data_IF_053520053006
#
_entry.id   IF_053520053006
#
_cell.length_a   1.000
_cell.length_b   1.000
_cell.length_c   1.000
_cell.angle_alpha   90.00
_cell.angle_beta   90.00
_cell.angle_gamma   90.00
#
_symmetry.space_group_name_H-M   'P 1'
#
loop_
_entity.id
_entity.type
_entity.pdbx_description
1 polymer ?
#
# COMPACT_ATOMS: atom_id res chain seq x y z
N UNK A 1 12.30 23.64 14.41
CA UNK A 1 13.11 22.12 14.61
C UNK A 1 12.87 21.23 13.49
N UNK A 2 13.85 20.50 13.27
CA UNK A 2 13.73 19.77 12.10
C UNK A 2 14.16 18.37 12.93
N UNK A 3 12.97 17.39 12.39
CA UNK A 3 13.02 16.17 13.60
C UNK A 3 13.66 14.89 11.84
N UNK A 4 14.43 14.30 12.45
CA UNK A 4 14.99 13.47 11.46
C UNK A 4 14.46 12.13 11.87
N UNK A 5 14.39 11.08 10.97
CA UNK A 5 14.04 9.50 11.27
C UNK A 5 14.50 8.48 10.35
N UNK A 6 14.28 7.45 10.74
CA UNK A 6 15.42 6.21 10.17
C UNK A 6 14.77 5.23 9.33
N UNK A 7 13.57 5.48 9.57
CA UNK A 7 12.47 4.28 8.74
C UNK A 7 11.11 4.91 9.26
N UNK A 8 10.20 3.87 8.88
CA UNK A 8 8.44 3.81 9.23
C UNK A 8 7.91 2.61 9.71
N UNK A 9 7.16 2.31 10.52
CA UNK A 9 6.35 0.95 11.09
C UNK A 9 5.07 1.46 11.39
N UNK A 10 3.91 0.36 11.33
CA UNK A 10 2.55 0.70 11.78
C UNK A 10 2.13 -0.59 12.68
N UNK A 11 3.45 -2.04 12.80
CA UNK A 11 3.69 -3.08 13.59
C UNK A 11 4.80 -2.71 14.65
N UNK A 12 4.26 -2.35 15.73
CA UNK A 12 5.14 -2.17 17.10
C UNK A 12 6.24 -2.89 17.03
N UNK A 13 6.10 -4.53 16.72
CA UNK A 13 7.48 -5.32 16.44
C UNK A 13 8.37 -5.13 15.36
N UNK A 14 8.11 -4.30 14.04
CA UNK A 14 8.60 -4.13 13.21
C UNK A 14 9.57 -2.43 13.37
N UNK A 15 9.29 -1.96 14.77
CA UNK A 15 9.77 -0.44 15.58
C UNK A 15 11.48 -0.69 15.73
N UNK A 16 12.24 0.03 15.31
CA UNK A 16 13.56 0.36 15.42
C UNK A 16 13.86 1.36 15.82
N UNK A 17 15.47 1.79 15.89
CA UNK A 17 15.30 3.31 17.27
C UNK A 17 15.29 4.17 16.07
N UNK A 18 14.83 5.43 16.05
CA UNK A 18 15.18 6.24 15.36
C UNK A 18 13.76 5.93 14.41
N UNK A 19 12.38 5.23 14.24
CA UNK A 19 11.19 4.78 13.43
C UNK A 19 10.30 5.72 13.77
N UNK A 20 9.54 6.00 12.75
CA UNK A 20 8.24 7.06 13.01
C UNK A 20 7.11 5.53 13.54
N UNK A 21 6.45 5.25 14.40
CA UNK A 21 5.45 4.74 14.20
C UNK A 21 3.80 5.31 14.59
N UNK A 22 3.52 4.65 13.13
CA UNK A 22 2.20 4.86 12.41
C UNK A 22 1.03 4.23 13.39
N UNK A 23 0.17 4.80 14.39
CA UNK A 23 -0.93 4.42 15.24
C UNK A 23 -2.24 4.69 14.74
N UNK A 24 -2.80 3.36 14.34
CA UNK A 24 -4.91 3.49 14.05
C UNK A 24 -5.00 2.56 14.12
N UNK A 25 -6.97 2.83 14.06
CA UNK A 25 -7.34 1.41 14.37
C UNK A 25 -7.78 0.42 12.43
N UNK A 26 -7.18 -0.84 12.93
CA UNK A 26 -7.14 -1.82 12.00
C UNK A 26 -8.28 -2.36 12.30
N UNK A 27 -8.51 -3.17 11.21
CA UNK A 27 -9.94 -4.01 11.02
C UNK A 27 -10.22 -5.35 12.22
N UNK A 28 -9.01 -5.67 12.84
CA UNK A 28 -8.64 -6.57 13.52
C UNK A 28 -7.99 -6.20 15.32
N UNK A 29 -7.80 -5.26 15.13
CA UNK A 29 -6.52 -4.69 15.75
C UNK A 29 -6.52 -3.23 16.09
N UNK A 30 -6.45 -2.25 17.12
CA UNK A 30 -6.48 -1.04 17.40
C UNK A 30 -4.88 -0.86 17.17
N UNK A 31 -4.16 -0.42 16.46
CA UNK A 31 -2.77 -0.21 16.25
C UNK A 31 -2.44 1.13 17.73
N UNK A 32 -3.72 1.89 18.61
CA UNK A 32 -2.66 2.70 19.32
C UNK A 32 -2.63 1.89 21.00
N UNK A 33 -2.95 0.55 20.68
CA UNK A 33 -2.76 -0.01 22.13
C UNK A 33 -1.58 -0.27 22.36
N UNK A 34 -0.84 -0.23 20.67
CA UNK A 34 0.84 -0.57 20.99
C UNK A 34 1.77 0.45 20.63
N UNK A 35 1.22 1.50 21.26
CA UNK A 35 1.88 3.23 21.44
C UNK A 35 2.98 2.23 22.30
N UNK A 36 2.75 1.95 23.45
CA UNK A 36 3.92 2.19 24.53
C UNK A 36 4.82 1.04 23.80
N UNK A 37 4.65 -0.43 23.39
CA UNK A 37 5.77 -1.05 22.28
C UNK A 37 6.43 -0.08 22.19
N UNK A 38 5.68 0.65 21.16
CA UNK A 38 6.53 0.96 19.97
C UNK A 38 7.86 2.22 20.57
N UNK A 39 7.00 2.54 21.80
CA UNK A 39 8.18 3.43 22.36
C UNK A 39 9.11 2.93 22.93
N UNK A 40 8.61 1.73 23.55
CA UNK A 40 10.28 0.65 24.26
C UNK A 40 11.21 0.45 23.16
N UNK A 41 10.47 -0.15 21.62
CA UNK A 41 10.87 -0.79 20.44
C UNK A 41 12.08 1.03 20.03
N UNK A 42 12.25 2.20 20.78
CA UNK A 42 12.98 3.07 19.56
C UNK A 42 12.18 3.79 18.95
N UNK A 43 10.74 3.74 18.71
CA UNK A 43 10.01 4.87 18.43
C UNK A 43 10.29 6.32 19.10
N UNK A 44 10.31 7.06 18.36
CA UNK A 44 10.50 8.69 19.10
C UNK A 44 9.41 9.91 18.24
N UNK A 45 8.57 9.16 17.83
CA UNK A 45 7.91 9.82 16.66
C UNK A 45 7.06 8.84 16.58
N UNK A 46 5.53 9.16 17.44
CA UNK A 46 4.21 8.38 16.84
C UNK A 46 3.32 9.57 16.50
N UNK A 47 2.76 9.05 15.03
CA UNK A 47 1.09 9.58 14.35
C UNK A 47 0.23 8.36 14.87
N UNK A 48 -0.82 9.05 14.92
CA UNK A 48 -2.14 8.51 15.64
C UNK A 48 -3.34 9.65 15.00
N UNK A 49 -4.65 8.86 15.39
CA UNK A 49 -5.83 9.55 15.09
C UNK A 49 -6.42 9.58 16.02
N UNK A 50 -6.11 9.04 17.41
CA UNK A 50 -7.06 8.90 18.76
C UNK A 50 -6.90 10.30 19.39
N UNK A 51 -5.58 10.46 20.06
CA UNK A 51 -4.91 11.57 20.53
C UNK A 51 -5.13 13.21 20.39
N UNK A 52 -5.72 14.12 20.21
CA UNK A 52 -5.64 15.50 19.77
C UNK A 52 -4.30 16.30 20.32
N UNK A 53 -3.48 15.42 20.66
CA UNK A 53 -1.98 15.69 21.44
C UNK A 53 -1.12 16.23 19.95
N UNK A 54 -0.81 17.34 19.31
CA UNK A 54 0.48 17.59 19.21
C UNK A 54 1.46 18.05 20.14
N UNK A 55 3.27 17.62 19.89
CA UNK A 55 3.80 18.31 20.54
C UNK A 55 4.70 17.17 21.06
N UNK A 56 5.81 17.63 21.69
CA UNK A 56 6.70 16.63 22.47
C UNK A 56 5.87 16.77 24.02
N UNK A 57 6.33 15.38 24.30
CA UNK A 57 5.92 14.65 25.97
C UNK A 57 7.08 13.41 26.19
N UNK A 58 7.89 13.32 26.63
CA UNK A 58 8.76 12.94 27.78
C UNK A 58 9.84 12.33 26.35
N UNK A 59 10.25 13.22 25.53
CA UNK A 59 11.13 12.96 24.76
C UNK A 59 10.53 12.02 23.56
N UNK A 60 9.37 12.17 23.18
CA UNK A 60 8.55 11.19 22.27
C UNK A 60 7.65 12.80 21.73
N UNK A 61 7.41 12.76 20.15
CA UNK A 61 7.29 13.72 19.21
C UNK A 61 6.02 12.78 19.27
N UNK A 62 4.87 13.29 19.51
CA UNK A 62 3.45 13.30 19.19
C UNK A 62 2.47 14.23 18.09
N UNK A 63 1.83 13.57 17.17
CA UNK A 63 1.53 14.34 16.03
C UNK A 63 0.12 13.40 15.98
N UNK A 64 -1.03 14.41 15.77
CA UNK A 64 -2.45 13.99 15.70
C UNK A 64 -2.67 13.59 13.92
N UNK A 65 -3.12 12.79 13.40
CA UNK A 65 -3.63 12.90 12.01
C UNK A 65 -5.14 12.29 11.88
N UNK A 66 -5.85 13.04 10.95
CA UNK A 66 -7.00 12.24 10.93
C UNK A 66 -7.04 11.37 10.17
N UNK A 67 -6.14 11.02 9.24
CA UNK A 67 -5.78 9.68 8.17
C UNK A 67 -4.74 9.52 8.15
N UNK A 68 -4.21 8.52 9.59
CA UNK A 68 -2.65 8.02 9.07
C UNK A 68 -1.98 7.09 8.97
N UNK A 69 -2.95 6.35 7.92
CA UNK A 69 -3.16 5.27 6.67
C UNK A 69 -2.93 6.14 5.38
N UNK A 70 -3.16 7.41 5.01
CA UNK A 70 -2.70 7.93 3.96
C UNK A 70 -1.19 8.34 4.10
N UNK A 71 -1.22 9.21 5.01
CA UNK A 71 0.05 9.59 5.44
C UNK A 71 1.09 9.21 5.44
N UNK A 72 0.92 7.59 6.41
CA UNK A 72 1.88 6.21 6.38
C UNK A 72 1.85 5.91 4.52
N UNK A 73 1.31 5.86 3.87
CA UNK A 73 1.20 5.63 2.59
C UNK A 73 2.38 6.81 1.27
N UNK A 74 2.03 7.71 1.52
CA UNK A 74 2.97 8.75 1.34
C UNK A 74 3.86 9.19 1.60
N UNK A 75 4.64 8.90 3.28
CA UNK A 75 5.58 8.78 3.61
C UNK A 75 6.19 7.61 2.72
N UNK A 76 5.59 6.23 3.14
CA UNK A 76 6.07 5.00 2.25
C UNK A 76 6.92 5.04 1.11
N UNK A 77 5.82 5.93 0.11
CA UNK A 77 5.82 5.97 -1.43
C UNK A 77 7.23 7.32 -1.47
N UNK A 78 7.41 8.18 -0.38
CA UNK A 78 8.61 9.18 -0.45
C UNK A 78 9.96 8.68 -0.44
N UNK A 79 9.68 7.54 0.75
CA UNK A 79 11.17 6.69 1.02
C UNK A 79 11.74 5.95 0.01
N UNK A 80 10.74 5.12 -0.46
CA UNK A 80 10.78 4.06 -1.73
C UNK A 80 10.62 4.93 -2.69
N UNK A 81 11.39 5.89 -3.36
CA UNK A 81 11.34 6.50 -4.58
C UNK A 81 11.10 6.21 -5.81
N UNK A 82 11.93 5.20 -5.97
CA UNK A 82 12.95 4.38 -6.66
C UNK A 82 11.27 3.38 -7.31
N UNK A 83 10.67 3.52 -8.39
CA UNK A 83 9.43 3.18 -9.17
C UNK A 83 9.72 2.13 -10.62
N UNK A 84 8.93 1.48 -10.94
CA UNK A 84 9.24 1.39 -12.23
C UNK A 84 8.23 1.95 -12.79
N UNK A 85 8.44 2.24 -14.63
CA UNK A 85 8.05 3.18 -15.09
C UNK A 85 6.40 3.40 -15.58
N UNK A 86 6.31 1.76 -15.74
CA UNK A 86 5.10 1.10 -16.53
C UNK A 86 4.22 0.60 -14.99
N UNK A 87 3.57 1.61 -14.31
CA UNK A 87 3.04 0.65 -13.49
C UNK A 87 1.05 0.59 -13.95
N UNK A 88 0.96 -0.61 -13.68
CA UNK A 88 -0.57 -0.81 -14.29
C UNK A 88 -1.49 -1.57 -12.69
N UNK A 89 -2.62 -1.04 -12.64
CA UNK A 89 -3.47 -1.20 -11.24
C UNK A 89 -4.77 -2.31 -12.24
N UNK A 90 -4.71 -3.37 -11.75
CA UNK A 90 -5.96 -3.79 -11.66
C UNK A 90 -7.20 -4.46 -10.97
N UNK A 91 -7.95 -3.64 -10.95
CA UNK A 91 -9.48 -4.17 -10.26
C UNK A 91 -10.78 -4.91 -10.41
N UNK A 92 -11.75 -5.21 -9.94
CA UNK A 92 -12.76 -5.71 -10.12
C UNK A 92 -13.20 -6.93 -9.51
N UNK A 93 -14.62 -7.27 -9.09
CA UNK A 93 -14.48 -8.31 -8.49
C UNK A 93 -13.57 -9.63 -8.56
N UNK A 94 -13.82 -10.07 -10.00
CA UNK A 94 -13.22 -11.50 -10.25
C UNK A 94 -12.15 -11.19 -11.64
N UNK A 95 -11.58 -11.45 -11.65
CA UNK A 95 -10.41 -12.01 -13.17
C UNK A 95 -9.67 -11.17 -12.65
N UNK A 96 -9.21 -10.80 -11.54
CA UNK A 96 -7.87 -9.35 -11.02
C UNK A 96 -6.48 -9.97 -11.35
N UNK A 97 -6.31 -11.67 -10.56
CA UNK A 97 -5.19 -12.25 -10.67
C UNK A 97 -5.18 -12.89 -12.19
N UNK A 98 -6.10 -13.47 -13.04
CA UNK A 98 -5.75 -13.87 -13.93
C UNK A 98 -5.39 -13.27 -14.98
N UNK A 99 -6.14 -11.60 -14.91
CA UNK A 99 -5.20 -10.71 -15.76
C UNK A 99 -3.69 -10.18 -15.46
N UNK A 100 -3.51 -10.26 -14.04
CA UNK A 100 -2.36 -9.97 -13.83
C UNK A 100 -1.32 -11.04 -14.28
N UNK A 101 -1.51 -12.32 -14.11
CA UNK A 101 -0.07 -13.30 -14.54
C UNK A 101 -0.51 -13.24 -16.15
N UNK A 102 -1.81 -13.20 -16.94
CA UNK A 102 -1.61 -13.12 -18.34
C UNK A 102 -0.70 -12.27 -18.78
N UNK A 103 -1.02 -11.02 -18.29
CA UNK A 103 0.43 -9.75 -18.43
C UNK A 103 1.61 -10.28 -18.22
N UNK A 104 2.14 -10.35 -17.14
CA UNK A 104 3.15 -11.05 -17.05
C UNK A 104 3.41 -12.13 -17.88
N UNK A 105 2.86 -12.92 -18.02
CA UNK A 105 3.61 -14.13 -18.63
C UNK A 105 3.43 -13.72 -20.11
N UNK A 106 2.64 -13.37 -20.96
CA UNK A 106 2.84 -12.49 -22.41
C UNK A 106 3.86 -11.43 -22.21
N UNK A 107 4.41 -10.59 -21.23
CA UNK A 107 5.69 -9.78 -21.90
C UNK A 107 6.63 -10.74 -21.47
N UNK A 108 6.77 -12.01 -20.72
CA UNK A 108 7.75 -12.56 -19.99
C UNK A 108 8.46 -13.87 -21.40
N UNK A 109 6.86 -14.11 -21.94
CA UNK A 109 6.90 -14.88 -23.56
C UNK A 109 7.98 -13.97 -24.28
N UNK A 110 7.60 -12.69 -24.58
CA UNK A 110 8.07 -11.78 -25.65
C UNK A 110 9.43 -11.16 -25.02
N UNK A 111 10.31 -12.02 -24.18
CA UNK A 111 11.74 -11.42 -23.38
C UNK A 111 11.49 -10.17 -22.72
N UNK A 112 10.19 -9.21 -22.43
CA UNK A 112 10.60 -8.30 -21.68
C UNK A 112 10.13 -8.54 -19.72
N UNK A 113 11.33 -7.69 -19.42
CA UNK A 113 10.99 -7.59 -18.42
C UNK A 113 9.40 -7.62 -17.45
N UNK A 114 9.23 -7.67 -16.90
CA UNK A 114 7.74 -7.79 -16.53
C UNK A 114 7.61 -8.50 -14.94
N UNK A 115 6.75 -8.01 -13.59
CA UNK A 115 6.22 -8.49 -12.83
C UNK A 115 4.52 -8.37 -12.39
N UNK A 116 4.19 -9.68 -11.42
CA UNK A 116 2.83 -8.90 -10.78
C UNK A 116 2.87 -9.46 -9.89
N UNK A 117 2.15 -8.58 -9.10
CA UNK A 117 2.04 -8.38 -7.75
C UNK A 117 0.44 -9.00 -7.19
N UNK A 118 0.28 -9.53 -6.51
CA UNK A 118 -1.32 -9.99 -6.30
C UNK A 118 -1.56 -11.49 -4.94
N UNK A 119 -2.74 -11.70 -5.08
CA UNK A 119 -2.92 -12.87 -4.55
C UNK A 119 -1.68 -13.77 -4.54
N UNK A 120 -1.70 -14.21 -6.02
CA UNK A 120 -0.19 -15.38 -6.07
C UNK A 120 1.12 -14.86 -5.53
N UNK A 121 1.56 -13.85 -4.72
CA UNK A 121 2.47 -13.27 -4.40
C UNK A 121 3.17 -11.93 -5.38
N UNK A 122 4.25 -11.86 -5.32
CA UNK A 122 5.13 -11.78 -6.54
C UNK A 122 6.22 -12.60 -7.01
N UNK A 123 5.23 -12.35 -8.69
CA UNK A 123 6.17 -13.17 -10.24
C UNK A 123 7.07 -12.07 -10.56
N UNK A 124 8.51 -12.25 -11.00
CA UNK A 124 9.56 -12.07 -11.61
C UNK A 124 10.31 -11.41 -10.56
N UNK A 125 10.20 -11.92 -9.54
CA UNK A 125 11.53 -11.90 -8.36
C UNK A 125 11.74 -13.16 -8.26
N UNK A 126 12.77 -13.79 -8.06
CA UNK A 126 13.05 -15.25 -7.36
C UNK A 126 12.68 -16.00 -5.99
N UNK A 127 12.17 -15.00 -5.10
CA UNK A 127 11.10 -14.98 -3.86
C UNK A 127 9.78 -15.27 -3.71
N UNK A 128 9.62 -16.39 -3.50
CA UNK A 128 8.14 -17.05 -3.46
C UNK A 128 8.25 -16.28 -2.33
N UNK A 129 7.08 -15.50 -1.88
CA UNK A 129 6.61 -14.81 -0.48
C UNK A 129 4.92 -15.16 -0.48
N UNK A 130 4.54 -15.81 0.74
CA UNK A 130 3.53 -15.94 0.70
C UNK A 130 3.16 -14.63 0.96
N UNK A 131 1.93 -13.69 0.54
CA UNK A 131 1.51 -12.77 1.46
C UNK A 131 -0.36 -13.36 2.02
N UNK A 132 -0.31 -12.71 2.65
CA UNK A 132 -1.64 -13.15 3.73
C UNK A 132 -2.94 -12.08 2.88
N UNK A 133 -2.16 -11.04 1.66
CA UNK A 133 -3.51 -10.32 1.44
C UNK A 133 -3.14 -10.20 0.07
N UNK A 134 -4.50 -10.43 -0.80
CA UNK A 134 -4.30 -9.91 -2.38
C UNK A 134 -3.23 -8.09 -2.63
N UNK A 135 -3.73 -7.71 -1.74
CA UNK A 135 -2.98 -6.08 -1.78
C UNK A 135 -2.09 -5.91 -0.90
N UNK A 136 -0.78 -6.07 -0.82
CA UNK A 136 0.18 -6.26 0.12
C UNK A 136 -0.21 -4.86 1.35
N UNK A 137 0.48 -4.61 2.28
CA UNK A 137 0.23 -3.23 3.09
C UNK A 137 1.76 -2.14 2.31
N UNK A 138 1.64 -1.10 2.49
CA UNK A 138 1.83 0.29 1.79
C UNK A 138 3.54 0.11 2.00
N UNK A 139 3.42 -0.12 3.10
CA UNK A 139 5.22 0.00 2.90
C UNK A 139 5.97 -1.29 2.29
N UNK A 140 5.31 -2.38 2.42
CA UNK A 140 5.78 -3.71 1.62
C UNK A 140 5.84 -3.75 0.23
N UNK A 141 4.49 -3.28 -0.35
CA UNK A 141 4.20 -2.90 -2.16
C UNK A 141 5.81 -1.80 -2.32
N UNK A 142 5.98 -0.83 -1.86
CA UNK A 142 6.79 0.20 -1.69
C UNK A 142 8.32 -0.27 -1.51
N UNK A 143 8.55 -0.67 -1.21
CA UNK A 143 9.81 -1.87 -1.13
C UNK A 143 9.65 -2.92 -2.17
N UNK A 144 8.96 -3.85 -2.52
CA UNK A 144 8.90 -4.49 -3.83
C UNK A 144 8.92 -3.25 -4.70
N UNK A 145 8.59 -2.44 -4.99
CA UNK A 145 8.51 -1.85 -6.36
C UNK A 145 10.20 -1.12 -6.60
N UNK A 146 10.24 -0.62 -5.15
CA UNK A 146 11.58 -0.45 -5.75
C UNK A 146 12.64 -1.32 -5.80
N UNK A 147 12.43 -3.14 -5.13
CA UNK A 147 13.71 -3.94 -5.49
C UNK A 147 13.14 -4.32 -6.93
N UNK A 148 12.06 -4.19 -7.61
CA UNK A 148 11.61 -4.21 -8.67
C UNK A 148 12.47 -3.53 -9.73
N UNK A 149 12.58 -2.31 -9.83
CA UNK A 149 12.79 -1.06 -10.50
C UNK A 149 14.55 -1.37 -10.52
N UNK A 150 15.29 -1.21 -9.42
CA UNK A 150 16.64 -2.00 -9.03
C UNK A 150 16.98 -3.46 -9.94
N UNK A 151 15.95 -4.35 -10.07
CA UNK A 151 16.60 -4.99 -11.21
C UNK A 151 16.36 -4.84 -12.32
N UNK A 152 15.86 -3.28 -12.46
CA UNK A 152 15.14 -3.33 -13.96
C UNK A 152 14.44 -4.02 -14.60
N UNK A 153 13.39 -4.35 -13.81
CA UNK A 153 11.84 -4.00 -14.37
C UNK A 153 10.90 -2.99 -14.00
N UNK A 154 10.36 -3.15 -15.67
CA UNK A 154 9.85 -1.62 -15.39
C UNK A 154 8.45 -1.87 -15.84
N UNK A 155 7.76 -3.23 -15.87
CA UNK A 155 6.54 -3.38 -16.19
C UNK A 155 5.77 -4.27 -15.08
N UNK A 156 5.71 -3.55 -14.40
CA UNK A 156 4.93 -3.83 -13.32
C UNK A 156 3.06 -4.26 -13.44
N UNK A 157 1.71 -5.01 -13.21
CA UNK A 157 0.62 -5.20 -12.73
C UNK A 157 0.49 -5.51 -11.24
N UNK A 158 0.03 -4.52 -10.80
CA UNK A 158 -0.84 -4.73 -9.09
C UNK A 158 -1.88 -5.09 -9.20
N UNK A 159 -2.18 -6.12 -8.55
CA UNK A 159 -4.39 -6.33 -8.11
C UNK A 159 -4.25 -5.22 -6.95
N UNK A 160 -5.39 -4.59 -7.12
CA UNK A 160 -5.65 -3.13 -6.34
C UNK A 160 -7.57 -3.90 -5.83
N UNK A 161 -7.33 -4.45 -4.78
CA UNK A 161 -8.17 -4.66 -4.15
C UNK A 161 -9.00 -3.53 -3.90
N UNK A 162 -10.23 -3.78 -3.26
CA UNK A 162 -11.32 -2.85 -2.86
C UNK A 162 -11.26 -2.74 -1.55
N UNK A 163 -10.61 -3.16 -0.63
CA UNK A 163 -10.19 -3.56 0.77
C UNK A 163 -8.64 -2.61 0.54
N UNK A 164 -7.64 -2.91 -0.25
CA UNK A 164 -6.03 -2.41 -0.29
C UNK A 164 -6.70 -0.61 -0.64
N UNK A 165 -7.34 -0.36 -1.65
CA UNK A 165 -7.41 1.06 -2.11
C UNK A 165 -8.55 1.79 -0.85
N UNK A 166 -9.50 0.63 -0.52
CA UNK A 166 -10.27 1.44 0.83
C UNK A 166 -9.14 2.08 1.65
N UNK A 167 -8.50 1.04 2.44
CA UNK A 167 -7.35 1.13 3.70
C UNK A 167 -6.10 2.08 3.02
N UNK A 168 -6.40 2.60 1.71
CA UNK A 168 -5.16 3.74 1.61
C UNK A 168 -4.13 3.14 1.51
N UNK A 169 -3.99 1.74 1.17
CA UNK A 169 -2.30 0.83 0.67
C UNK A 169 -1.57 1.28 -0.42
N UNK A 170 -2.70 1.87 -1.21
CA UNK A 170 -1.82 2.24 -2.64
C UNK A 170 -1.74 3.78 -3.25
N UNK A 171 -2.20 4.85 -2.05
CA UNK A 171 -1.55 6.10 -1.95
C UNK A 171 -0.52 6.33 -1.69
N UNK A 172 -0.48 7.40 -2.46
CA UNK A 172 0.73 7.61 -3.10
C UNK A 172 1.93 7.33 -4.07
N UNK A 173 1.20 5.89 -4.85
CA UNK A 173 1.26 5.30 -6.05
C UNK A 173 0.50 6.04 -7.09
N UNK A 174 1.09 6.36 -8.48
CA UNK A 174 0.29 6.84 -9.45
C UNK A 174 0.52 5.55 -11.09
N UNK A 175 -0.55 5.45 -11.20
CA UNK A 175 -0.71 3.77 -12.33
C UNK A 175 -0.90 4.99 -13.80
N UNK A 176 -0.27 4.29 -15.11
CA UNK A 176 -0.20 4.49 -15.93
C UNK A 176 -1.53 4.19 -17.09
N UNK A 177 -1.81 2.77 -16.37
CA UNK A 177 -3.21 2.05 -16.44
C UNK A 177 -3.63 1.76 -15.35
N UNK A 178 -5.12 1.69 -15.67
CA UNK A 178 -6.27 1.27 -14.29
C UNK A 178 -7.31 0.54 -15.84
N UNK A 179 -6.96 -0.72 -15.08
CA UNK A 179 -7.70 -1.95 -15.53
C UNK A 179 -9.50 -2.28 -15.05
N UNK A 180 -10.14 -2.07 -14.82
CA UNK A 180 -11.78 -2.48 -14.35
C UNK A 180 -12.17 -4.12 -14.83
N UNK A 181 -12.45 -5.35 -14.48
CA UNK A 181 -12.42 -6.40 -14.84
C UNK A 181 -14.04 -6.52 -14.97
N UNK A 182 -14.88 -6.21 -13.57
CA UNK A 182 -16.07 -6.86 -13.71
C UNK A 182 -16.31 -6.04 -12.35
N UNK A 183 -17.72 -5.96 -11.95
CA UNK A 183 -18.87 -5.61 -10.96
C UNK A 183 -19.60 -6.00 -10.58
N UNK A 184 -19.74 -7.50 -9.86
CA UNK A 184 -20.68 -8.21 -9.35
C UNK A 184 -20.97 -8.12 -7.63
N UNK A 185 -22.35 -8.72 -7.25
CA UNK A 185 -22.22 -8.76 -5.61
C UNK A 185 -20.78 -9.46 -4.66
N UNK A 186 -20.81 -8.79 -4.11
CA UNK A 186 -19.23 -9.09 -2.64
C UNK A 186 -18.62 -8.23 -1.69
N UNK A 187 -17.92 -8.67 -0.69
CA UNK A 187 -17.52 -8.07 -0.07
C UNK A 187 -18.37 -7.14 0.59
N UNK A 188 -20.19 -7.06 1.08
CA UNK A 188 -20.76 -6.70 1.16
C UNK A 188 -20.62 -6.60 3.14
N UNK A 189 -20.23 -7.65 3.85
CA UNK A 189 -20.06 -7.79 5.30
C UNK A 189 -18.68 -6.18 5.46
N UNK A 190 -18.15 -6.09 4.49
CA UNK A 190 -16.50 -5.22 5.03
C UNK A 190 -17.53 -3.57 4.52
N UNK A 191 -17.71 -3.61 3.11
CA UNK A 191 -17.93 -2.40 2.40
C UNK A 191 -19.66 -2.13 2.82
N UNK A 192 -20.80 -2.77 3.45
CA UNK A 192 -21.52 -2.56 4.01
C UNK A 192 -23.01 -2.20 2.72
N UNK A 193 -22.42 -1.63 1.78
CA UNK A 193 -23.68 -1.14 0.77
C UNK A 193 -22.80 -1.21 -0.62
N UNK A 194 -23.36 -2.01 -1.78
CA UNK A 194 -22.88 -1.69 -2.83
C UNK A 194 -22.40 -0.66 -3.75
N UNK A 195 -23.02 0.62 -3.10
CA UNK A 195 -22.19 2.09 -3.32
C UNK A 195 -21.13 2.54 -3.21
N UNK A 196 -20.65 1.75 -1.75
CA UNK A 196 -19.43 1.85 -0.89
C UNK A 196 -18.10 1.00 -1.35
N UNK A 197 -18.90 -0.22 -1.80
CA UNK A 197 -18.17 -1.31 -2.50
C UNK A 197 -17.15 -0.58 -3.90
N UNK A 198 -18.33 -0.47 -4.86
CA UNK A 198 -17.80 0.65 -6.08
C UNK A 198 -17.02 1.40 -5.95
N UNK A 199 -17.62 2.77 -5.09
CA UNK A 199 -16.58 3.99 -4.61
C UNK A 199 -14.92 3.71 -4.31
N UNK A 200 -15.22 2.39 -3.77
CA UNK A 200 -13.32 1.56 -2.84
C UNK A 200 -12.69 1.42 -4.61
N UNK A 201 -13.50 0.53 -5.18
CA UNK A 201 -12.61 0.47 -6.57
C UNK A 201 -12.67 1.61 -7.42
N UNK A 202 -13.66 2.46 -7.85
CA UNK A 202 -13.29 3.84 -7.84
C UNK A 202 -11.91 4.87 -8.02
N UNK A 203 -11.32 4.38 -6.51
CA UNK A 203 -10.40 4.87 -5.97
C UNK A 203 -9.26 4.83 -7.04
N UNK A 204 -9.11 3.62 -7.82
CA UNK A 204 -7.71 3.44 -8.75
C UNK A 204 -7.88 4.66 -10.01
N UNK A 205 -9.30 5.05 -10.59
CA UNK A 205 -9.69 5.47 -11.11
C UNK A 205 -9.15 6.67 -11.26
N UNK A 206 -9.90 7.38 -10.01
CA UNK A 206 -10.07 8.83 -9.77
C UNK A 206 -9.32 9.81 -8.87
N UNK A 207 -8.16 8.96 -8.03
CA UNK A 207 -7.06 9.23 -7.52
C UNK A 207 -5.83 8.74 -8.08
N UNK A 208 -5.56 7.74 -8.84
CA UNK A 208 -4.69 7.24 -8.77
C UNK A 208 -4.09 6.94 -10.20
N UNK A 209 -4.71 7.09 -10.73
CA UNK A 209 -4.24 7.60 -11.86
C UNK A 209 -3.46 8.28 -12.50
N UNK A 210 -2.42 8.70 -13.15
CA UNK A 210 -1.91 9.58 -13.66
C UNK A 210 -2.63 10.81 -14.83
N UNK A 211 -2.25 11.78 -14.99
CA UNK A 211 -3.41 12.77 -15.90
C UNK A 211 -3.33 12.33 -17.35
N UNK A 212 -1.95 11.86 -17.66
CA UNK A 212 -2.31 11.46 -19.27
C UNK A 212 -1.99 9.46 -18.95
N UNK A 213 -3.07 8.92 -18.51
CA UNK A 213 -3.50 7.22 -18.35
C UNK A 213 -4.40 6.63 -19.42
N UNK A 214 -4.57 5.45 -18.78
CA UNK A 214 -5.40 5.14 -19.82
C UNK A 214 -6.42 4.17 -18.88
N UNK A 215 -7.43 4.22 -18.79
CA UNK A 215 -8.53 3.12 -18.60
C UNK A 215 -9.41 2.11 -19.06
N UNK A 216 -9.70 1.39 -18.76
CA UNK A 216 -10.03 -0.11 -19.48
C UNK A 216 -11.07 -0.91 -18.86
#
# INVERSE_FOLDING_TARGET
>A
HEVSFKGIAFNSKEVREGYIFFAFKGYNTDGNFFIKNAIKNGSKIIITDKFKINGWKNNILFLNNNNPRNLLAKFSSKMFNKKPNNLIGVTGTNGKSSIANFYFQILTLNRIKAASIGTLGVAGLKVKKDFSNTTLDTIQINKTLKKLKERRIENVILEASSHGLNQNRLDGLKFDIGIFTNFTRDHLDYHKTYKNYLNSKLILFKKLLKKKSYAI
#
